data_IF_813047304062
#
_entry.id   IF_813047304062
#
_cell.length_a   1.000
_cell.length_b   1.000
_cell.length_c   1.000
_cell.angle_alpha   90.00
_cell.angle_beta   90.00
_cell.angle_gamma   90.00
#
_symmetry.space_group_name_H-M   'P 1'
#
loop_
_entity.id
_entity.type
_entity.pdbx_description
1 polymer ?
#
# COMPACT_ATOMS: atom_id res chain seq x y z
N UNK A 1 8.95 -25.05 -23.90
CA UNK A 1 10.38 -24.05 -23.18
C UNK A 1 9.34 -22.77 -23.68
N UNK A 2 8.61 -22.36 -24.51
CA UNK A 2 8.03 -20.88 -24.99
C UNK A 2 7.15 -20.72 -23.42
N UNK A 3 6.42 -21.30 -22.64
CA UNK A 3 5.16 -21.58 -22.46
C UNK A 3 6.38 -20.81 -20.67
N UNK A 4 7.01 -21.55 -20.29
CA UNK A 4 7.84 -20.90 -19.28
C UNK A 4 8.69 -19.73 -19.39
N UNK A 5 9.32 -19.65 -20.72
CA UNK A 5 9.74 -18.57 -20.95
C UNK A 5 8.61 -16.71 -20.67
N UNK A 6 7.28 -17.37 -21.02
CA UNK A 6 6.35 -16.48 -21.07
C UNK A 6 5.75 -16.04 -19.18
N UNK A 7 5.48 -17.12 -18.72
CA UNK A 7 5.17 -16.98 -17.19
C UNK A 7 6.32 -16.52 -16.54
N UNK A 8 7.67 -16.91 -16.55
CA UNK A 8 8.94 -16.17 -16.08
C UNK A 8 8.92 -14.78 -16.30
N UNK A 9 8.20 -13.90 -16.98
CA UNK A 9 8.11 -13.15 -17.83
C UNK A 9 6.83 -12.18 -17.40
N UNK A 10 5.38 -12.77 -17.01
CA UNK A 10 4.95 -12.36 -16.11
C UNK A 10 4.86 -11.97 -14.38
N UNK A 11 5.45 -13.24 -14.33
CA UNK A 11 5.76 -12.98 -12.80
C UNK A 11 6.67 -11.77 -12.45
N UNK A 12 8.11 -11.47 -13.16
CA UNK A 12 9.03 -10.79 -13.24
C UNK A 12 8.30 -9.14 -13.30
N UNK A 13 7.41 -8.98 -14.26
CA UNK A 13 6.39 -7.96 -14.47
C UNK A 13 5.64 -7.63 -13.36
N UNK A 14 4.38 -8.85 -12.91
CA UNK A 14 3.99 -8.25 -11.32
C UNK A 14 4.73 -8.34 -10.06
N UNK A 15 5.92 -9.00 -9.83
CA UNK A 15 7.03 -8.81 -9.06
C UNK A 15 7.55 -6.99 -9.19
N UNK A 16 7.73 -6.54 -10.62
CA UNK A 16 7.87 -5.23 -10.17
C UNK A 16 7.48 -4.50 -10.05
N UNK A 17 5.77 -4.32 -10.63
CA UNK A 17 4.56 -3.86 -9.94
C UNK A 17 4.38 -3.87 -8.39
N UNK A 18 4.66 -5.01 -7.73
CA UNK A 18 4.03 -5.29 -6.18
C UNK A 18 5.53 -4.01 -5.67
N UNK A 19 7.16 -3.94 -6.35
CA UNK A 19 8.32 -3.44 -5.73
C UNK A 19 7.80 -1.69 -5.59
N UNK A 20 7.35 -1.69 -7.42
CA UNK A 20 6.87 -0.19 -7.45
C UNK A 20 5.59 0.25 -6.50
N UNK A 21 4.55 -0.44 -5.76
CA UNK A 21 3.63 -0.10 -5.39
C UNK A 21 4.20 -0.01 -3.92
N UNK A 22 5.04 -0.82 -3.35
CA UNK A 22 5.47 -0.81 -2.26
C UNK A 22 6.30 0.24 -1.70
N UNK A 23 7.49 0.67 -2.95
CA UNK A 23 7.76 2.05 -2.98
C UNK A 23 6.67 3.43 -2.69
N UNK A 24 6.05 3.54 -3.52
CA UNK A 24 5.13 4.26 -3.76
C UNK A 24 4.20 4.64 -2.40
N UNK A 25 3.80 3.42 -1.57
CA UNK A 25 3.10 3.90 -0.35
C UNK A 25 4.11 3.78 0.36
N UNK A 26 4.88 3.15 0.69
CA UNK A 26 5.97 4.05 1.97
C UNK A 26 6.27 5.51 1.80
N UNK A 27 6.44 5.98 0.20
CA UNK A 27 6.24 7.46 0.11
C UNK A 27 5.27 8.68 0.31
N UNK A 28 4.13 8.07 0.18
CA UNK A 28 2.84 8.04 1.01
C UNK A 28 2.67 8.32 2.27
N UNK A 29 3.18 7.19 2.71
CA UNK A 29 2.66 6.93 4.46
C UNK A 29 3.75 7.73 5.05
N UNK A 30 5.14 7.78 4.60
CA UNK A 30 5.95 8.69 5.59
C UNK A 30 5.62 10.50 5.08
N UNK A 31 5.39 10.14 3.85
CA UNK A 31 4.80 12.00 3.74
C UNK A 31 3.96 12.55 4.07
N UNK A 32 2.61 11.53 4.63
CA UNK A 32 1.73 12.15 5.28
C UNK A 32 1.74 12.06 7.03
N UNK A 33 2.82 11.19 7.13
CA UNK A 33 3.66 10.80 8.76
C UNK A 33 4.33 12.35 8.76
N UNK A 34 4.76 12.81 7.98
CA UNK A 34 6.06 14.27 8.23
C UNK A 34 5.40 15.42 7.74
N UNK A 35 4.30 15.39 6.80
CA UNK A 35 3.15 16.61 7.10
C UNK A 35 2.06 16.92 8.46
N UNK A 36 1.73 15.74 8.89
CA UNK A 36 1.10 15.67 10.30
C UNK A 36 2.55 15.90 10.98
N UNK A 37 3.37 15.99 11.15
CA UNK A 37 4.55 15.98 12.30
C UNK A 37 4.12 17.89 12.01
N UNK A 38 4.40 18.16 10.78
CA UNK A 38 4.05 20.04 11.08
C UNK A 38 2.85 20.66 10.78
N UNK A 39 1.63 19.72 10.77
CA UNK A 39 0.49 20.40 10.58
C UNK A 39 -0.70 19.23 11.79
N UNK A 40 -0.94 19.85 12.70
CA UNK A 40 -1.81 18.98 13.52
C UNK A 40 -3.45 18.69 12.58
N UNK A 41 -3.44 19.71 11.98
CA UNK A 41 -5.18 19.50 11.09
C UNK A 41 -5.41 18.20 10.37
N UNK A 42 -3.57 17.73 10.37
CA UNK A 42 -3.89 16.10 9.02
C UNK A 42 -4.54 15.26 10.27
N UNK A 43 -4.06 15.05 11.50
CA UNK A 43 -4.12 14.17 12.63
C UNK A 43 -5.73 14.20 12.91
N UNK A 44 -6.10 15.39 13.14
CA UNK A 44 -7.68 15.67 12.82
C UNK A 44 -8.77 15.10 12.07
N UNK A 45 -8.00 14.80 11.22
CA UNK A 45 -8.45 14.03 9.64
C UNK A 45 -8.15 12.51 9.40
N UNK A 46 -7.66 12.40 10.64
CA UNK A 46 -6.86 10.89 10.14
C UNK A 46 -7.81 9.78 9.97
N UNK A 47 -9.44 9.75 9.80
CA UNK A 47 -10.30 8.63 9.34
C UNK A 47 -9.86 9.11 7.77
N UNK A 48 -10.08 10.48 7.20
CA UNK A 48 -9.97 10.93 5.79
C UNK A 48 -9.13 10.55 5.57
N UNK A 49 -7.62 10.45 6.25
CA UNK A 49 -6.39 10.30 5.60
C UNK A 49 -5.80 8.56 5.29
N UNK A 50 -6.98 7.90 6.35
CA UNK A 50 -7.03 6.59 6.33
C UNK A 50 -7.97 5.77 5.28
N UNK A 51 -9.07 6.32 5.08
CA UNK A 51 -9.92 5.85 3.84
C UNK A 51 -9.05 6.53 2.62
N UNK A 52 -8.51 7.51 1.90
CA UNK A 52 -7.97 7.45 0.91
C UNK A 52 -6.56 6.68 1.19
N UNK A 53 -5.60 6.52 1.68
CA UNK A 53 -4.67 5.38 1.58
C UNK A 53 -5.28 3.95 1.45
N UNK A 54 -6.36 3.92 2.23
CA UNK A 54 -6.68 2.19 1.63
C UNK A 54 -7.48 1.96 0.37
N UNK A 55 -8.20 3.27 0.03
CA UNK A 55 -8.79 2.95 -1.49
C UNK A 55 -7.99 3.42 -2.51
N UNK A 56 -6.49 3.97 -2.42
CA UNK A 56 -4.91 4.13 -3.10
C UNK A 56 -4.65 2.99 -3.26
N UNK A 57 -4.53 1.99 -1.81
CA UNK A 57 -4.14 0.99 -1.93
C UNK A 57 -5.27 -0.59 -2.90
N UNK A 58 -6.51 -0.49 -2.45
CA UNK A 58 -7.59 -1.01 -3.20
C UNK A 58 -7.49 -0.77 -4.77
N UNK A 59 -7.17 0.76 -5.36
CA UNK A 59 -7.88 0.55 -6.85
C UNK A 59 -6.11 -0.20 -7.65
N UNK A 60 -4.95 -0.18 -7.36
CA UNK A 60 -4.08 -1.02 -8.44
C UNK A 60 -4.21 -2.27 -7.98
N UNK A 61 -4.74 -2.89 -6.74
CA UNK A 61 -4.68 -3.99 -5.99
C UNK A 61 -5.59 -5.02 -7.26
N UNK A 62 -6.85 -4.09 -7.43
CA UNK A 62 -7.95 -4.56 -8.40
C UNK A 62 -7.60 -4.71 -10.06
N UNK A 63 -6.88 -3.68 -9.83
CA UNK A 63 -6.93 -3.47 -11.68
C UNK A 63 -5.88 -4.26 -12.43
N UNK A 64 -4.56 -4.73 -11.34
CA UNK A 64 -3.12 -5.05 -11.93
C UNK A 64 -3.14 -6.70 -11.77
N UNK A 65 -3.91 -6.99 -10.50
CA UNK A 65 -3.75 -8.66 -10.00
C UNK A 65 -5.07 -8.97 -10.45
N UNK A 66 -5.65 -8.72 -11.51
CA UNK A 66 -7.30 -9.55 -11.39
C UNK A 66 -6.89 -10.84 -12.00
N UNK A 67 -7.61 -11.65 -11.28
CA UNK A 67 -7.50 -13.30 -11.56
C UNK A 67 -6.29 -14.09 -11.58
N UNK A 68 -5.36 -13.60 -11.75
CA UNK A 68 -3.90 -14.05 -11.50
C UNK A 68 -3.13 -13.53 -10.67
N UNK A 69 -2.39 -14.45 -10.35
CA UNK A 69 -1.38 -13.56 -9.31
C UNK A 69 -2.40 -13.23 -7.54
N UNK A 70 -3.30 -13.12 -7.48
CA UNK A 70 -3.62 -12.79 -6.68
C UNK A 70 -3.44 -12.95 -5.04
N UNK A 71 -2.46 -13.27 -4.74
CA UNK A 71 -1.64 -13.59 -3.72
C UNK A 71 -0.57 -12.41 -3.34
N UNK A 72 0.47 -11.95 -4.35
CA UNK A 72 1.09 -10.95 -4.70
C UNK A 72 0.91 -9.81 -4.27
N UNK A 73 -0.18 -8.84 -4.35
CA UNK A 73 -0.50 -7.90 -3.25
C UNK A 73 -0.47 -8.16 -2.21
N UNK A 74 -0.44 -9.23 -1.20
CA UNK A 74 0.51 -9.30 -0.19
C UNK A 74 1.60 -9.10 0.31
N UNK A 75 2.39 -9.32 -0.61
CA UNK A 75 3.88 -8.90 -0.95
C UNK A 75 4.38 -7.57 -1.09
N UNK A 76 3.33 -6.38 -1.33
CA UNK A 76 3.25 -5.15 -1.01
C UNK A 76 3.74 -4.58 0.54
N UNK A 77 3.25 -5.57 1.31
CA UNK A 77 3.58 -5.18 2.72
C UNK A 77 4.55 -5.56 3.16
N UNK A 78 5.50 -6.88 2.55
CA UNK A 78 6.79 -7.24 2.66
C UNK A 78 7.61 -6.03 2.34
N UNK A 79 7.29 -5.30 1.04
CA UNK A 79 7.94 -4.17 0.83
C UNK A 79 7.90 -2.72 1.83
N UNK A 80 6.80 -2.80 1.98
CA UNK A 80 6.31 -1.71 2.54
C UNK A 80 7.35 -0.67 3.51
N UNK A 81 7.42 -2.09 4.51
CA UNK A 81 8.37 -1.93 5.61
C UNK A 81 9.87 -1.20 5.31
N UNK A 82 10.77 -2.10 4.87
CA UNK A 82 12.19 -1.69 4.41
C UNK A 82 11.73 -0.47 3.60
N UNK A 83 10.85 -0.12 2.44
CA UNK A 83 11.35 1.18 2.00
C UNK A 83 10.57 2.23 2.71
N UNK A 84 9.79 1.81 3.96
CA UNK A 84 9.06 2.93 4.93
C UNK A 84 10.09 3.17 5.45
N UNK A 85 11.28 2.30 6.39
CA UNK A 85 12.55 2.84 6.84
C UNK A 85 13.36 3.60 6.01
N UNK A 86 13.72 3.24 5.20
CA UNK A 86 14.21 3.33 4.18
C UNK A 86 14.13 5.25 3.68
N UNK A 87 12.57 5.67 3.35
CA UNK A 87 12.28 6.99 3.51
C UNK A 87 12.20 7.92 4.66
N UNK A 88 11.65 7.30 5.63
CA UNK A 88 11.89 8.06 7.09
C UNK A 88 13.29 7.98 6.94
N UNK A 89 14.02 7.53 7.24
CA UNK A 89 15.31 7.78 7.43
C UNK A 89 15.74 8.66 6.48
N UNK A 90 15.37 9.27 4.90
CA UNK A 90 16.04 9.82 4.24
C UNK A 90 15.48 11.52 4.13
N UNK A 91 13.83 10.98 5.11
CA UNK A 91 13.46 12.61 5.56
C UNK A 91 13.76 13.38 7.08
N UNK A 92 14.22 12.09 7.89
CA UNK A 92 14.93 12.76 8.86
C UNK A 92 16.45 13.23 8.69
N UNK A 93 16.96 12.91 7.20
CA UNK A 93 18.08 13.68 7.30
C UNK A 93 17.63 15.38 6.62
N UNK A 94 16.83 15.36 5.95
CA UNK A 94 16.16 16.11 4.90
C UNK A 94 15.69 17.34 5.99
N UNK A 95 14.71 16.69 6.81
CA UNK A 95 13.91 17.34 7.81
C UNK A 95 13.97 18.28 9.03
N UNK A 96 14.55 19.08 9.13
CA UNK A 96 15.00 19.33 11.13
C UNK A 96 13.23 18.53 11.59
N UNK A 97 13.52 17.83 12.27
CA UNK A 97 12.55 17.47 13.92
C UNK A 97 13.01 18.50 15.03
N UNK A 98 12.09 19.27 15.20
CA UNK A 98 11.89 20.25 16.27
C UNK A 98 10.71 20.27 17.76
N UNK A 99 10.72 18.94 17.35
CA UNK A 99 9.84 18.19 18.57
C UNK A 99 10.68 17.23 19.25
N UNK A 100 9.99 16.94 20.23
CA UNK A 100 10.92 15.96 21.23
C UNK A 100 10.58 14.79 20.39
N UNK A 101 11.75 13.68 21.10
CA UNK A 101 12.09 12.30 20.05
C UNK A 101 10.96 11.56 20.73
N UNK A 102 10.17 11.51 21.63
CA UNK A 102 9.13 11.13 22.46
C UNK A 102 7.68 11.21 21.61
N UNK A 103 7.45 12.34 21.44
CA UNK A 103 6.37 12.84 20.66
C UNK A 103 6.67 12.52 19.19
N UNK A 104 7.64 12.42 18.52
CA UNK A 104 7.97 11.82 17.49
C UNK A 104 7.52 10.38 17.14
N UNK A 105 8.08 9.98 17.87
CA UNK A 105 7.94 8.10 18.80
C UNK A 105 6.62 7.70 18.10
N UNK A 106 5.67 8.30 19.30
CA UNK A 106 4.27 8.03 18.91
C UNK A 106 3.48 8.60 17.98
N UNK A 107 3.75 9.48 17.17
CA UNK A 107 3.24 9.80 16.08
C UNK A 107 3.21 8.50 15.04
N UNK A 108 5.10 8.46 15.03
CA UNK A 108 5.25 7.29 14.16
C UNK A 108 4.34 5.92 14.52
N UNK A 109 4.70 5.85 15.60
CA UNK A 109 3.54 4.53 15.81
C UNK A 109 2.23 4.32 15.62
N UNK A 110 1.63 5.63 15.68
CA UNK A 110 0.13 5.98 15.38
C UNK A 110 0.08 5.69 14.09
N UNK A 111 0.74 6.29 13.27
CA UNK A 111 0.79 6.29 11.78
C UNK A 111 1.27 4.89 11.29
N UNK A 112 2.59 4.38 11.70
CA UNK A 112 2.30 2.78 11.61
C UNK A 112 1.04 1.66 11.55
N UNK A 113 0.34 2.19 12.59
CA UNK A 113 -0.82 0.98 13.39
C UNK A 113 -1.98 1.95 11.68
N UNK A 114 -2.23 3.07 11.66
CA UNK A 114 -3.05 3.80 10.55
C UNK A 114 -2.53 2.51 8.76
N UNK A 115 -1.32 3.25 8.70
CA UNK A 115 -0.73 2.48 7.37
C UNK A 115 -1.05 0.60 7.03
N UNK A 116 -0.77 -0.19 8.20
CA UNK A 116 -1.06 -1.23 8.95
C UNK A 116 -2.79 -1.79 8.08
N UNK A 117 -3.83 -0.74 8.89
CA UNK A 117 -4.75 -0.68 8.88
C UNK A 117 -5.74 -0.37 7.47
N UNK A 118 -4.93 0.49 7.18
CA UNK A 118 -5.26 1.25 5.13
C UNK A 118 -4.65 -0.13 4.49
N UNK A 119 -3.85 -0.56 4.30
CA UNK A 119 -3.08 -1.81 3.37
C UNK A 119 -4.21 -3.16 3.96
N UNK A 120 -4.69 -3.22 5.17
CA UNK A 120 -5.71 -4.69 5.35
C UNK A 120 -6.92 -4.67 4.91
N UNK A 121 -7.31 -3.08 5.14
CA UNK A 121 -8.70 -2.70 5.14
C UNK A 121 -8.60 -3.26 2.97
N UNK A 122 -7.47 -2.31 2.21
CA UNK A 122 -7.35 -2.22 1.18
C UNK A 122 -7.11 -3.60 0.16
N UNK A 123 -6.40 -4.36 0.91
CA UNK A 123 -6.72 -6.05 0.39
C UNK A 123 -7.34 -6.86 0.37
N UNK A 124 -8.05 -6.21 1.54
CA UNK A 124 -9.30 -7.08 1.86
C UNK A 124 -10.68 -6.67 0.56
N UNK A 125 -11.01 -5.44 0.82
CA UNK A 125 -11.63 -4.60 -0.70
C UNK A 125 -11.02 -5.19 -1.90
N UNK A 126 -9.84 -5.31 -2.19
CA UNK A 126 -9.60 -5.32 -3.13
C UNK A 126 -9.34 -6.73 -4.38
N UNK A 127 -9.54 -7.74 -3.09
CA UNK A 127 -9.98 -9.38 -3.05
C UNK A 127 -11.13 -9.40 -3.44
N UNK A 128 -12.05 -8.57 -2.41
CA UNK A 128 -13.33 -8.79 -2.72
C UNK A 128 -14.22 -8.22 -4.30
N UNK A 129 -13.49 -7.14 -4.47
CA UNK A 129 -14.27 -7.02 -5.66
C UNK A 129 -13.49 -7.74 -7.04
N UNK A 130 -12.48 -8.21 -6.90
CA UNK A 130 -11.79 -9.20 -7.65
C UNK A 130 -13.13 -10.59 -7.50
N UNK A 131 -13.10 -11.05 -6.31
CA UNK A 131 -14.12 -12.25 -6.03
C UNK A 131 -15.19 -12.02 -6.92
N UNK A 132 -16.20 -10.93 -6.54
CA UNK A 132 -17.52 -10.56 -6.88
C UNK A 132 -17.00 -10.53 -8.82
N UNK A 133 -16.23 -10.16 -8.97
CA UNK A 133 -15.81 -9.84 -10.47
C UNK A 133 -16.08 -11.34 -11.18
N UNK A 134 -15.20 -11.91 -10.57
CA UNK A 134 -15.23 -13.45 -10.69
C UNK A 134 -16.42 -14.31 -10.94
N UNK A 135 -17.28 -14.17 -10.17
CA UNK A 135 -18.94 -14.35 -10.01
C UNK A 135 -19.66 -14.29 -11.23
N UNK A 136 -19.61 -12.61 -11.43
CA UNK A 136 -20.41 -11.96 -12.38
C UNK A 136 -19.99 -12.85 -13.40
N UNK A 137 -19.05 -12.81 -13.92
CA UNK A 137 -17.86 -13.64 -15.22
C UNK A 137 -18.39 -15.01 -15.28
N UNK A 138 -18.38 -15.83 -14.39
CA UNK A 138 -19.45 -17.03 -14.96
C UNK A 138 -20.78 -16.89 -14.73
N UNK A 139 -21.14 -16.20 -14.01
CA UNK A 139 -22.75 -15.85 -14.54
C UNK A 139 -23.25 -15.47 -15.77
N UNK A 140 -22.15 -14.72 -16.32
CA UNK A 140 -22.84 -14.50 -17.85
C UNK A 140 -22.56 -15.37 -18.76
N UNK A 141 -21.16 -15.98 -18.44
CA UNK A 141 -20.81 -17.16 -19.57
C UNK A 141 -21.51 -18.54 -19.46
N UNK A 142 -22.56 -18.81 -18.66
CA UNK A 142 -23.57 -20.13 -18.22
C UNK A 142 -24.57 -19.93 -18.64
N UNK A 143 -25.34 -18.67 -19.37
CA UNK A 143 -25.77 -18.24 -20.28
C UNK A 143 -25.63 -18.02 -21.76
#
# INVERSE_FOLDING_TARGET
>A
MEDAKNERAQLGRSLRRVVLLGFAYALAGNGVLYASYYNSGIIDSGYLVCALLAVAFAVPVVLLFRNRHWYFPAFIFLFWIPFSVLIGYLLSLALPMTMDSYEFGLLLVYYLILNVIAIVVGLALGMIVNALWLLGSRLKAGK
#
